data_IF_842051669097
#
_entry.id   IF_842051669097
#
_cell.length_a   1.000
_cell.length_b   1.000
_cell.length_c   1.000
_cell.angle_alpha   90.00
_cell.angle_beta   90.00
_cell.angle_gamma   90.00
#
_symmetry.space_group_name_H-M   'P 1'
#
loop_
_entity.id
_entity.type
_entity.pdbx_description
1 polymer ?
#
# COMPACT_ATOMS: atom_id res chain seq x y z
N UNK A 1 -5.90 -4.43 -16.65
CA UNK A 1 -6.69 -3.46 -16.52
C UNK A 1 -6.74 -3.01 -14.54
N UNK A 2 -6.97 -3.75 -14.17
CA UNK A 2 -6.99 -3.82 -12.87
C UNK A 2 -5.21 -3.20 -12.23
N UNK A 3 -4.25 -3.42 -13.12
CA UNK A 3 -2.78 -3.63 -12.87
C UNK A 3 -2.51 -2.15 -12.71
N UNK A 4 -3.23 -1.10 -13.68
CA UNK A 4 -3.54 -0.09 -14.02
C UNK A 4 -3.89 0.96 -12.81
N UNK A 5 -5.19 0.53 -11.95
CA UNK A 5 -5.73 0.72 -11.24
C UNK A 5 -5.29 1.21 -9.67
N UNK A 6 -4.58 -0.01 -9.45
CA UNK A 6 -3.37 -0.10 -8.90
C UNK A 6 -2.39 1.02 -8.46
N UNK A 7 -1.88 0.59 -9.71
CA UNK A 7 -0.76 1.82 -9.86
C UNK A 7 -0.83 3.20 -10.10
N UNK A 8 -2.33 3.83 -10.53
CA UNK A 8 -3.28 4.61 -10.70
C UNK A 8 -3.60 5.05 -8.94
N UNK A 9 -3.73 4.66 -7.93
CA UNK A 9 -3.72 4.79 -6.99
C UNK A 9 -2.31 5.00 -5.90
N UNK A 10 -1.51 4.34 -6.28
CA UNK A 10 -0.19 4.49 -5.86
C UNK A 10 0.15 5.63 -6.37
N UNK A 11 0.37 5.57 -7.26
CA UNK A 11 0.60 7.63 -8.22
C UNK A 11 0.20 8.22 -7.84
N UNK A 12 -1.58 8.03 -7.48
CA UNK A 12 -2.10 9.76 -6.91
C UNK A 12 -1.48 10.05 -5.34
N UNK A 13 -1.72 9.36 -4.53
CA UNK A 13 -1.16 9.06 -3.42
C UNK A 13 0.48 9.61 -2.91
N UNK A 14 1.00 8.85 -4.67
CA UNK A 14 2.67 9.11 -4.31
C UNK A 14 2.95 10.80 -4.78
N UNK A 15 1.89 11.65 -5.60
CA UNK A 15 1.73 12.74 -5.57
C UNK A 15 0.85 14.00 -5.49
N UNK A 16 0.22 13.43 -4.07
CA UNK A 16 -0.63 14.47 -3.84
C UNK A 16 -0.15 15.84 -2.98
N UNK A 17 -1.08 17.05 -2.71
CA UNK A 17 -0.82 17.95 -1.60
C UNK A 17 -1.63 18.12 -0.88
N UNK A 18 -2.52 17.29 -0.40
CA UNK A 18 -3.10 17.13 0.60
C UNK A 18 -2.76 16.55 1.41
N UNK A 19 -2.70 17.41 2.80
CA UNK A 19 -1.88 17.61 4.50
C UNK A 19 -2.24 15.98 5.02
N UNK A 20 -3.58 15.72 4.46
CA UNK A 20 -4.01 14.64 5.48
C UNK A 20 -3.91 13.01 4.93
N UNK A 21 -3.39 13.40 3.54
CA UNK A 21 -3.44 12.02 2.86
C UNK A 21 -1.54 12.14 2.34
N UNK A 22 -1.11 13.74 2.63
CA UNK A 22 0.77 13.72 2.33
C UNK A 22 1.28 12.61 3.35
N UNK A 23 2.07 11.43 2.73
CA UNK A 23 2.63 10.57 3.23
C UNK A 23 4.43 10.27 2.72
N UNK A 24 4.35 9.28 2.43
CA UNK A 24 5.70 9.07 1.55
C UNK A 24 5.64 9.43 0.40
N UNK A 25 6.79 10.22 -0.71
CA UNK A 25 7.11 10.66 -1.87
C UNK A 25 7.50 9.18 -2.55
N UNK A 26 6.97 9.30 -3.94
CA UNK A 26 7.27 8.23 -4.70
C UNK A 26 8.93 8.24 -5.27
N UNK A 27 9.37 9.38 -5.14
CA UNK A 27 10.62 10.39 -6.22
C UNK A 27 10.33 9.67 -7.49
N UNK A 28 11.77 9.04 -8.07
CA UNK A 28 11.80 9.02 -9.49
C UNK A 28 10.91 7.98 -10.10
N UNK A 29 10.27 6.96 -9.14
CA UNK A 29 8.98 6.09 -9.63
C UNK A 29 7.58 6.76 -9.78
N UNK A 30 7.57 7.96 -9.35
CA UNK A 30 5.84 8.63 -9.79
C UNK A 30 6.19 8.77 -11.29
N UNK A 31 7.51 9.31 -11.82
CA UNK A 31 7.62 9.68 -13.61
C UNK A 31 7.51 7.90 -14.25
N UNK A 32 8.28 6.88 -13.35
CA UNK A 32 7.76 5.38 -14.44
C UNK A 32 6.32 5.30 -14.38
N UNK A 33 5.83 5.29 -13.48
CA UNK A 33 4.37 4.89 -12.42
C UNK A 33 3.27 5.91 -13.99
N UNK A 34 3.41 7.03 -13.86
CA UNK A 34 3.33 8.21 -15.03
C UNK A 34 2.76 7.70 -16.06
N UNK A 35 4.44 7.38 -16.86
CA UNK A 35 4.79 6.93 -18.17
C UNK A 35 3.82 5.12 -18.46
N UNK A 36 3.48 4.54 -17.04
CA UNK A 36 2.82 3.15 -17.74
C UNK A 36 1.31 3.81 -17.94
N UNK A 37 0.69 4.60 -17.09
CA UNK A 37 -0.37 5.09 -16.71
C UNK A 37 -0.79 5.84 -18.24
N UNK A 38 -0.11 6.71 -18.75
CA UNK A 38 -0.25 7.43 -19.91
C UNK A 38 -0.41 6.51 -21.41
N UNK A 39 0.53 5.75 -21.21
CA UNK A 39 0.85 4.57 -22.45
C UNK A 39 0.03 2.79 -22.12
N UNK A 40 -1.10 3.19 -21.26
CA UNK A 40 -1.77 2.34 -21.00
C UNK A 40 -1.34 0.63 -20.52
N UNK A 41 0.41 0.75 -20.51
CA UNK A 41 0.86 -0.29 -20.40
C UNK A 41 1.51 -0.63 -18.62
N UNK A 42 0.91 -1.87 -18.24
CA UNK A 42 0.97 -2.15 -16.86
C UNK A 42 2.42 -2.45 -16.56
N UNK A 43 3.23 -2.51 -17.49
CA UNK A 43 4.29 -3.79 -16.99
C UNK A 43 4.24 -5.24 -16.99
N UNK A 44 5.47 -6.01 -16.32
CA UNK A 44 5.44 -7.50 -16.09
C UNK A 44 5.27 -7.34 -14.63
N UNK A 45 4.62 -8.63 -14.28
CA UNK A 45 4.22 -8.89 -13.17
C UNK A 45 4.86 -8.86 -11.68
N UNK A 46 6.12 -8.85 -12.01
CA UNK A 46 7.12 -8.10 -10.99
C UNK A 46 7.59 -6.53 -10.87
N UNK A 47 7.22 -6.34 -11.92
CA UNK A 47 7.17 -4.81 -11.91
C UNK A 47 6.54 -4.00 -10.84
N UNK A 48 6.65 -3.37 -9.86
CA UNK A 48 5.69 -2.61 -9.00
C UNK A 48 4.52 -3.89 -8.75
N UNK A 49 4.85 -4.64 -8.23
CA UNK A 49 4.04 -5.71 -7.55
C UNK A 49 3.62 -5.48 -6.21
N UNK A 50 1.93 -5.78 -5.99
CA UNK A 50 1.60 -5.37 -4.93
C UNK A 50 0.97 -6.54 -4.10
N UNK A 51 0.80 -6.45 -2.86
CA UNK A 51 -0.17 -7.41 -2.05
C UNK A 51 -1.36 -6.70 -1.54
N UNK A 52 -2.29 -7.22 -1.54
CA UNK A 52 -3.79 -6.61 -1.43
C UNK A 52 -4.31 -7.89 -0.25
N UNK A 53 -4.64 -6.77 0.99
CA UNK A 53 -5.41 -7.59 2.08
C UNK A 53 -6.57 -6.95 2.54
N UNK A 54 -7.67 -7.85 2.65
CA UNK A 54 -8.74 -7.05 3.50
C UNK A 54 -8.21 -7.26 5.22
N UNK A 55 -8.49 -5.63 5.56
CA UNK A 55 -8.06 -5.40 6.82
C UNK A 55 -9.38 -6.04 8.11
N UNK A 56 -9.26 -6.57 8.78
CA UNK A 56 -10.33 -7.07 9.67
C UNK A 56 -9.94 -6.82 11.20
N UNK A 57 -10.90 -6.04 12.22
CA UNK A 57 -10.99 -5.95 13.44
C UNK A 57 -12.10 -6.72 14.21
N UNK A 58 -11.20 -7.46 14.68
CA UNK A 58 -12.11 -8.53 15.50
C UNK A 58 -13.11 -9.82 14.95
N UNK A 59 -12.42 -10.04 13.77
CA UNK A 59 -13.45 -10.73 12.55
C UNK A 59 -14.23 -9.96 11.42
N UNK A 60 -14.08 -8.98 11.63
CA UNK A 60 -15.02 -7.96 10.86
C UNK A 60 -14.32 -6.98 9.98
N UNK A 61 -14.41 -7.13 8.21
CA UNK A 61 -14.45 -6.12 7.86
C UNK A 61 -14.55 -5.00 8.15
N UNK A 62 -13.04 -3.42 8.26
CA UNK A 62 -13.57 -2.47 8.55
C UNK A 62 -13.14 -1.74 7.18
N UNK A 63 -14.75 -1.66 6.53
CA UNK A 63 -14.80 -1.02 5.06
C UNK A 63 -14.63 0.86 4.49
N UNK A 64 -14.69 1.51 6.26
CA UNK A 64 -14.41 2.87 6.30
C UNK A 64 -12.95 3.30 6.69
N UNK A 65 -12.36 2.17 7.00
CA UNK A 65 -10.89 2.46 7.19
C UNK A 65 -9.80 2.94 6.09
N UNK A 66 -9.41 4.25 6.31
CA UNK A 66 -8.51 4.63 5.65
C UNK A 66 -7.26 4.90 6.24
N UNK A 67 -5.78 4.76 5.93
CA UNK A 67 -4.86 4.57 6.59
C UNK A 67 -3.89 5.81 5.33
N UNK A 68 -2.90 6.53 5.36
CA UNK A 68 -1.95 7.58 4.73
C UNK A 68 -1.36 6.68 3.94
N UNK A 69 -0.73 7.30 3.04
CA UNK A 69 0.67 6.18 2.37
C UNK A 69 1.90 6.39 3.75
N UNK A 70 2.52 5.28 3.83
CA UNK A 70 4.12 5.31 4.61
C UNK A 70 5.08 4.46 3.99
N UNK A 71 6.23 4.25 4.13
CA UNK A 71 7.39 3.81 3.64
C UNK A 71 7.51 2.62 4.88
N UNK A 72 7.62 1.54 4.34
CA UNK A 72 8.16 0.41 5.75
C UNK A 72 9.26 -0.60 4.81
N UNK A 73 9.82 -1.31 5.35
CA UNK A 73 10.45 -2.14 5.15
C UNK A 73 9.68 -3.80 5.08
N UNK A 74 9.93 -4.81 3.92
CA UNK A 74 9.66 -6.23 4.84
C UNK A 74 10.73 -6.60 3.75
N UNK A 75 10.91 -8.02 4.39
CA UNK A 75 11.93 -8.79 4.04
C UNK A 75 13.36 -7.90 3.17
N UNK A 76 13.75 -7.26 3.78
CA UNK A 76 14.48 -6.14 3.25
C UNK A 76 14.16 -5.39 1.70
N UNK A 77 13.08 -5.26 1.44
CA UNK A 77 12.53 -4.91 0.46
C UNK A 77 12.23 -3.26 0.76
N UNK A 78 12.49 -2.29 0.17
CA UNK A 78 11.44 -0.93 0.44
C UNK A 78 10.37 -1.12 0.11
N UNK A 79 9.21 -0.77 1.21
CA UNK A 79 7.28 -1.45 0.57
C UNK A 79 6.72 0.49 0.88
N UNK A 80 5.72 0.54 0.13
CA UNK A 80 5.08 1.12 0.12
C UNK A 80 3.46 0.91 0.08
N UNK A 81 3.08 1.51 1.17
CA UNK A 81 1.56 1.07 2.08
C UNK A 81 0.57 1.62 2.49
N UNK A 82 -0.60 1.53 2.30
CA UNK A 82 -1.61 2.81 2.35
C UNK A 82 -3.18 1.67 2.58
N UNK A 83 -3.86 2.29 2.99
CA UNK A 83 -5.62 1.59 3.66
C UNK A 83 -6.34 2.57 3.05
N UNK A 84 -7.56 2.03 2.04
CA UNK A 84 -8.23 3.02 1.15
C UNK A 84 -9.67 1.35 1.33
N UNK A 85 -10.45 2.25 1.61
CA UNK A 85 -12.10 1.38 2.13
C UNK A 85 -11.97 -0.09 2.91
N UNK A 86 -10.54 -0.18 4.21
CA UNK A 86 -10.39 -1.18 4.40
C UNK A 86 -9.29 -2.03 3.67
N UNK A 87 -8.84 -1.82 2.78
CA UNK A 87 -8.27 -2.51 1.33
C UNK A 87 -6.78 -1.77 1.84
N UNK A 88 -5.69 -3.07 2.25
CA UNK A 88 -4.52 -2.79 2.39
C UNK A 88 -3.53 -2.89 0.85
N UNK A 89 -2.90 -1.78 0.52
CA UNK A 89 -1.95 -2.26 -0.30
C UNK A 89 -0.76 -2.07 -0.35
N UNK A 90 0.01 -3.09 -0.71
CA UNK A 90 1.23 -3.00 -0.03
C UNK A 90 2.00 -3.34 -1.64
N UNK A 91 2.34 -2.00 -1.81
CA UNK A 91 3.57 -2.25 -2.86
C UNK A 91 5.26 -2.29 -2.73
N UNK A 92 5.70 -3.03 -3.47
CA UNK A 92 6.97 -3.29 -3.36
C UNK A 92 7.82 -2.07 -4.49
N UNK A 93 8.33 -0.88 -4.24
CA UNK A 93 8.73 0.08 -4.68
C UNK A 93 10.30 0.10 -4.45
N UNK A 94 10.99 -0.92 -5.27
CA UNK A 94 12.39 -1.15 -4.84
C UNK A 94 12.98 -1.47 -6.59
N UNK A 95 14.15 -0.95 -6.66
CA UNK A 95 14.48 -1.89 -7.98
C UNK A 95 15.04 -3.04 -7.78
N UNK A 96 15.32 -3.72 -6.67
CA UNK A 96 15.34 -5.44 -6.28
C UNK A 96 13.80 -5.85 -6.76
N UNK A 97 13.94 -7.14 -7.51
CA UNK A 97 12.83 -8.31 -7.62
C UNK A 97 11.84 -8.75 -5.93
N UNK A 98 11.33 -8.75 -5.76
CA UNK A 98 10.28 -8.97 -4.44
C UNK A 98 10.49 -10.32 -4.19
N UNK A 99 10.30 -10.60 -2.87
CA UNK A 99 10.89 -11.95 -2.58
C UNK A 99 10.00 -12.94 -3.40
N UNK A 100 10.43 -14.40 -3.66
CA UNK A 100 10.07 -15.45 -4.29
C UNK A 100 8.75 -15.64 -3.66
N UNK A 101 8.76 -15.73 -2.07
CA UNK A 101 7.49 -15.97 -1.45
C UNK A 101 6.16 -15.69 -1.88
N UNK A 102 6.16 -14.29 -2.29
CA UNK A 102 5.21 -13.30 -2.10
C UNK A 102 4.77 -13.45 -3.86
N UNK A 103 5.61 -13.97 -4.83
CA UNK A 103 4.84 -14.24 -6.19
C UNK A 103 3.93 -14.72 -6.22
N UNK A 104 3.34 -15.65 -5.91
CA UNK A 104 1.89 -16.29 -6.24
C UNK A 104 0.65 -15.11 -5.25
N UNK A 105 0.74 -14.67 -4.48
CA UNK A 105 0.07 -13.60 -3.97
C UNK A 105 -0.10 -12.49 -5.37
N UNK A 106 0.53 -11.96 -5.88
CA UNK A 106 0.46 -10.87 -6.62
C UNK A 106 -0.51 -10.84 -7.81
N UNK A 107 -1.13 -9.86 -8.46
CA UNK A 107 -2.00 -9.94 -10.13
C UNK A 107 -1.20 -10.47 -10.59
N UNK A 108 -1.32 -11.84 -11.28
CA UNK A 108 -1.06 -12.55 -12.15
C UNK A 108 -1.34 -12.07 -13.63
N UNK A 109 -0.69 -12.71 -14.71
CA UNK A 109 -1.07 -12.06 -16.35
C UNK A 109 -2.39 -12.13 -16.73
N UNK A 110 -2.70 -13.89 -16.43
CA UNK A 110 -3.83 -14.51 -16.82
C UNK A 110 -5.33 -13.49 -15.53
N UNK A 111 -4.77 -12.76 -14.93
CA UNK A 111 -5.99 -11.77 -14.18
C UNK A 111 -6.37 -12.53 -12.76
N UNK A 112 -5.81 -13.07 -11.68
CA UNK A 112 -5.75 -13.69 -10.69
C UNK A 112 -4.97 -12.82 -9.40
N UNK A 113 -5.63 -12.65 -8.75
CA UNK A 113 -5.63 -12.08 -7.51
C UNK A 113 -5.63 -12.62 -6.25
N UNK A 114 -4.66 -13.12 -5.43
CA UNK A 114 -4.80 -13.15 -4.06
C UNK A 114 -5.45 -11.99 -2.82
N UNK A 115 -6.13 -12.04 -2.15
CA UNK A 115 -6.70 -11.26 -1.22
C UNK A 115 -6.38 -12.14 0.13
N UNK A 116 -5.46 -11.25 0.80
CA UNK A 116 -5.29 -12.14 2.13
C UNK A 116 -6.38 -11.55 3.34
N UNK A 117 -7.16 -11.72 4.19
CA UNK A 117 -7.41 -11.42 4.99
C UNK A 117 -6.97 -11.33 6.30
N UNK A 118 -6.47 -9.90 7.03
CA UNK A 118 -5.30 -10.00 8.30
C UNK A 118 -6.03 -8.90 8.69
N UNK A 119 -5.75 -9.49 10.81
CA UNK A 119 -6.21 -8.54 11.54
C UNK A 119 -5.34 -7.27 11.65
N UNK A 120 -5.67 -6.21 12.00
CA UNK A 120 -5.20 -5.28 11.80
C UNK A 120 -4.17 -4.94 13.28
N UNK A 121 -4.10 -6.07 14.15
CA UNK A 121 -2.90 -5.73 14.96
C UNK A 121 -1.70 -6.65 14.65
N UNK A 122 -2.03 -7.44 13.45
CA UNK A 122 -1.54 -8.65 12.74
C UNK A 122 -0.69 -7.89 11.65
N UNK A 123 -0.96 -7.08 11.32
CA UNK A 123 -0.33 -6.04 10.47
C UNK A 123 1.07 -5.28 11.02
N UNK A 124 1.90 -5.21 11.03
CA UNK A 124 2.67 -4.21 11.73
C UNK A 124 3.01 -2.71 11.68
N UNK A 125 2.70 -2.13 9.65
CA UNK A 125 2.40 -0.94 9.12
C UNK A 125 1.29 -0.62 10.00
N UNK A 126 -0.11 -0.79 10.26
CA UNK A 126 -0.80 -0.32 11.08
C UNK A 126 -0.87 -0.39 12.36
N UNK A 127 -0.20 -1.10 13.15
CA UNK A 127 0.40 -1.19 14.36
C UNK A 127 1.11 -0.52 14.64
N UNK A 128 2.09 0.35 14.06
CA UNK A 128 2.67 1.34 14.31
C UNK A 128 1.60 2.71 14.36
N UNK A 129 0.97 3.06 12.70
CA UNK A 129 0.16 4.09 12.89
C UNK A 129 -0.61 4.50 13.87
N UNK A 130 -1.53 3.38 14.51
CA UNK A 130 -2.43 3.56 15.59
C UNK A 130 -1.42 3.97 17.17
N UNK A 131 -0.09 2.96 17.24
CA UNK A 131 0.46 3.83 18.16
C UNK A 131 0.89 5.13 18.09
N UNK A 132 1.15 5.83 16.79
CA UNK A 132 1.23 7.14 16.96
C UNK A 132 0.53 7.74 17.01
N UNK A 133 -1.15 7.38 16.52
CA UNK A 133 -2.25 8.20 16.82
C UNK A 133 -2.48 8.22 18.22
N UNK A 134 -2.44 7.23 18.66
CA UNK A 134 -2.91 6.93 20.29
C UNK A 134 -2.01 7.76 21.52
N UNK A 135 -0.65 7.65 20.77
CA UNK A 135 0.79 8.60 21.21
C UNK A 135 0.04 10.65 21.24
N UNK A 136 -0.23 10.58 19.62
CA UNK A 136 -0.66 12.15 19.44
C UNK A 136 -2.10 12.15 20.47
N UNK A 137 -3.21 11.42 20.73
CA UNK A 137 -4.48 11.69 21.16
C UNK A 137 -4.09 11.86 22.40
N UNK A 138 -3.26 11.18 22.83
CA UNK A 138 -2.61 11.32 24.99
C UNK A 138 -2.73 12.74 24.92
N UNK A 139 -1.26 13.35 24.20
CA UNK A 139 -0.45 14.53 24.38
C UNK A 139 -1.94 15.53 24.31
N UNK A 140 -2.92 15.44 23.32
CA UNK A 140 -3.50 16.79 23.17
C UNK A 140 -4.74 16.57 24.31
N UNK A 141 -5.03 15.37 24.70
CA UNK A 141 -5.64 15.07 26.44
C UNK A 141 -5.55 15.61 27.66
N UNK A 142 -3.59 15.66 27.49
CA UNK A 142 -3.15 16.18 28.89
C UNK A 142 -2.45 17.81 28.65
N UNK A 143 -2.87 18.39 27.78
CA UNK A 143 -2.92 19.87 27.46
C UNK A 143 -3.87 20.66 27.45
#
# INVERSE_FOLDING_TARGET
RLKLFFLSLLWRLGITSLDELKGARLGRHADRIRGMLLSKTPGVTLEYPCLVSGVMFNGKHIGDFIVPPSLGRMEGHHIWSFVVAGILFTFFVSNHTAPSKFWPLFLQKEGSLVICMEELKDIEFLRRFLTEVAATQRRRRGA
#
